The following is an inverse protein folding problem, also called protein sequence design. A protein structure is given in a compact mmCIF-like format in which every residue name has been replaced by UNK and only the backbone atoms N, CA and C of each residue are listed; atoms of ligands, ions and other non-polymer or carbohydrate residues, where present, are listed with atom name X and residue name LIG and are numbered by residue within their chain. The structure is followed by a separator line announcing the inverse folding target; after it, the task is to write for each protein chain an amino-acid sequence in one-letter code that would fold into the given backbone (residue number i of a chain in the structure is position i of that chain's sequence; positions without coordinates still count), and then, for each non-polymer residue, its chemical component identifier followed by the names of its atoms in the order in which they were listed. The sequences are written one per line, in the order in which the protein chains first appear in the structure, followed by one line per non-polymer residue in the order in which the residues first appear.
data_IF_510933968385
#
_entry.id   IF_510933968385
#
_cell.length_a   1.000
_cell.length_b   1.000
_cell.length_c   1.000
_cell.angle_alpha   90.00
_cell.angle_beta   90.00
_cell.angle_gamma   90.00
#
_symmetry.space_group_name_H-M   'P 1'
#
loop_
_entity.id
_entity.type
_entity.pdbx_description
1 polymer ?
#
# COMPACT_ATOMS: atom_id res chain seq x y z
N UNK A 1 10.82 -19.74 12.78
CA UNK A 1 10.59 -18.44 11.94
C UNK A 1 9.97 -18.52 10.89
N UNK A 2 8.83 -17.48 10.81
CA UNK A 2 8.28 -17.30 9.38
C UNK A 2 8.33 -16.32 8.98
N UNK A 3 8.85 -16.50 7.55
CA UNK A 3 9.20 -15.69 6.75
C UNK A 3 8.55 -13.90 6.62
N UNK A 4 6.96 -14.36 6.56
CA UNK A 4 5.73 -13.71 6.82
C UNK A 4 6.32 -12.33 7.93
N UNK A 5 6.74 -12.51 8.56
CA UNK A 5 6.74 -11.68 9.98
C UNK A 5 7.94 -10.89 9.52
N UNK A 6 8.94 -11.56 9.07
CA UNK A 6 10.47 -10.75 8.84
C UNK A 6 9.66 -10.01 7.67
N UNK A 7 8.98 -9.83 6.67
CA UNK A 7 9.16 -9.57 5.72
C UNK A 7 7.64 -7.92 6.07
N UNK A 8 6.98 -8.91 6.92
CA UNK A 8 6.17 -7.37 7.62
C UNK A 8 7.11 -6.59 8.16
N UNK A 9 7.84 -7.02 8.85
CA UNK A 9 8.58 -5.83 9.80
C UNK A 9 9.66 -4.98 8.83
N UNK A 10 10.14 -5.55 7.64
CA UNK A 10 10.54 -4.69 6.55
C UNK A 10 9.43 -3.92 5.52
N UNK A 11 8.62 -4.06 5.65
CA UNK A 11 7.29 -3.56 5.26
C UNK A 11 7.05 -2.53 6.33
N UNK A 12 7.20 -2.66 7.32
CA UNK A 12 6.37 -1.58 8.23
C UNK A 12 8.16 -0.75 8.32
N UNK A 13 8.48 -0.89 8.34
CA UNK A 13 9.91 -0.19 8.05
C UNK A 13 10.20 0.87 6.82
N UNK A 14 9.75 0.31 5.78
CA UNK A 14 10.09 0.80 4.22
C UNK A 14 8.70 1.75 4.63
N UNK A 15 7.51 1.57 4.76
CA UNK A 15 6.48 2.30 4.75
C UNK A 15 5.82 3.05 5.53
N UNK A 16 7.01 3.38 6.55
CA UNK A 16 6.49 4.26 7.92
C UNK A 16 6.47 5.71 7.55
N UNK A 17 5.13 5.68 8.35
CA UNK A 17 4.21 7.32 8.12
C UNK A 17 3.56 7.73 9.66
N UNK A 18 2.16 7.79 9.26
CA UNK A 18 1.33 8.52 10.98
C UNK A 18 1.13 7.63 11.72
N UNK A 19 1.69 7.65 12.60
CA UNK A 19 1.54 6.67 14.16
C UNK A 19 0.10 7.20 14.58
N UNK A 20 -0.55 7.61 14.34
CA UNK A 20 -2.25 8.10 15.03
C UNK A 20 -2.84 7.45 14.09
N UNK A 21 -2.87 6.68 13.19
CA UNK A 21 -3.97 5.40 12.22
C UNK A 21 -3.25 5.23 11.09
N UNK A 22 -4.51 4.58 10.62
CA UNK A 22 -4.03 3.96 9.29
C UNK A 22 -5.18 4.15 7.97
N UNK A 23 -5.32 3.66 6.78
CA UNK A 23 -6.37 3.53 5.78
C UNK A 23 -6.66 1.78 6.11
N UNK A 24 -7.90 1.69 5.72
CA UNK A 24 -8.30 0.39 5.52
C UNK A 24 -9.67 0.46 4.82
N UNK A 25 -10.34 -0.27 3.95
CA UNK A 25 -11.50 -0.95 3.77
C UNK A 25 -11.90 -2.33 3.64
N UNK A 26 -13.69 -2.21 3.66
CA UNK A 26 -13.95 -3.43 4.01
C UNK A 26 -14.74 -3.77 2.18
N UNK A 27 -14.67 -5.11 1.71
CA UNK A 27 -15.03 -5.57 0.97
C UNK A 27 -16.48 -5.88 0.58
N UNK A 28 -17.42 -5.37 1.39
CA UNK A 28 -18.49 -5.75 1.72
C UNK A 28 -19.33 -4.89 0.24
N UNK A 29 -20.05 -5.48 -0.39
CA UNK A 29 -20.46 -5.50 -1.41
C UNK A 29 -22.25 -4.42 -1.24
N UNK A 30 -21.45 -3.48 -1.18
CA UNK A 30 -22.95 -2.04 -1.16
C UNK A 30 -23.54 -2.34 -2.55
N UNK A 31 -24.18 -3.09 -2.32
CA UNK A 31 -25.76 -2.93 -4.12
C UNK A 31 -25.48 -2.49 -5.05
N UNK A 32 -24.83 -2.68 -6.33
CA UNK A 32 -24.74 -2.24 -7.28
C UNK A 32 -25.68 -2.77 -8.04
N UNK A 33 -26.01 -2.15 -9.04
CA UNK A 33 -26.73 -2.91 -10.17
C UNK A 33 -25.96 -3.15 -11.65
N UNK A 34 -24.80 -2.53 -11.66
CA UNK A 34 -24.18 -2.11 -12.77
C UNK A 34 -22.66 -3.14 -12.21
N UNK A 35 -23.01 -4.14 -11.55
CA UNK A 35 -21.15 -5.26 -10.91
C UNK A 35 -20.26 -4.43 -10.67
N UNK A 36 -19.95 -3.39 -10.27
CA UNK A 36 -19.18 -2.43 -9.46
C UNK A 36 -18.95 -2.23 -8.33
N UNK A 37 -17.91 -3.15 -7.57
CA UNK A 37 -17.87 -3.10 -6.32
C UNK A 37 -17.43 -1.75 -5.62
N UNK A 38 -18.69 -1.74 -4.73
CA UNK A 38 -18.20 -0.35 -3.38
C UNK A 38 -17.92 -0.55 -2.37
N UNK A 39 -16.48 -0.24 -2.21
CA UNK A 39 -15.93 -0.56 -0.99
C UNK A 39 -15.92 0.79 -0.42
N UNK A 40 -16.44 0.27 1.27
CA UNK A 40 -15.96 1.63 2.46
C UNK A 40 -14.74 1.49 2.78
N UNK A 41 -14.37 2.76 2.41
CA UNK A 41 -13.22 3.15 2.88
C UNK A 41 -13.08 3.66 4.56
N UNK A 42 -12.50 3.71 5.38
CA UNK A 42 -12.77 4.11 6.42
C UNK A 42 -10.78 4.46 6.96
N UNK A 43 -11.21 5.31 8.35
CA UNK A 43 -9.51 5.50 8.92
C UNK A 43 -9.77 4.81 9.69
N UNK A 44 -8.64 3.60 10.34
CA UNK A 44 -8.82 3.04 11.70
C UNK A 44 -7.84 3.89 13.11
N UNK A 45 -7.97 4.41 14.38
CA UNK A 45 -7.52 5.20 14.64
C UNK A 45 -6.55 4.26 15.77
N UNK A 46 -5.75 3.56 15.18
CA UNK A 46 -4.74 3.39 15.97
C UNK A 46 -3.35 3.05 15.15
N UNK A 47 -2.09 2.95 15.68
CA UNK A 47 -1.13 2.96 15.29
C UNK A 47 -0.74 1.74 14.54
N UNK A 48 -0.38 1.78 13.32
CA UNK A 48 -0.24 0.83 12.27
C UNK A 48 0.69 -0.24 13.05
N UNK A 49 0.35 -1.62 13.29
CA UNK A 49 1.54 -2.66 13.65
C UNK A 49 1.91 -3.56 13.04
N UNK A 50 3.18 -4.23 13.53
CA UNK A 50 3.81 -5.34 12.55
C UNK A 50 2.27 -6.41 11.98
N UNK A 51 2.19 -6.65 12.98
CA UNK A 51 0.52 -7.60 12.84
C UNK A 51 0.15 -7.15 11.80
N UNK A 52 -0.58 -5.94 11.81
CA UNK A 52 -1.30 -5.01 10.51
C UNK A 52 -0.49 -5.37 8.86
N UNK A 53 0.95 -5.24 9.05
CA UNK A 53 1.22 -5.64 7.85
C UNK A 53 1.76 -7.37 7.38
N UNK A 54 1.48 -8.26 8.36
CA UNK A 54 1.21 -9.48 8.14
C UNK A 54 0.09 -9.90 8.12
N UNK A 55 -1.16 -9.04 8.59
CA UNK A 55 -2.75 -9.63 8.04
C UNK A 55 -2.30 -8.94 6.73
N UNK A 56 -2.00 -7.72 6.34
CA UNK A 56 -1.85 -7.36 4.80
C UNK A 56 -1.10 -8.18 3.83
N UNK A 57 -0.07 -8.66 3.95
CA UNK A 57 0.61 -9.59 3.66
C UNK A 57 0.16 -10.91 3.05
N UNK A 58 -0.82 -11.20 4.18
CA UNK A 58 -1.42 -12.65 3.81
C UNK A 58 -2.73 -12.30 3.14
N UNK A 59 -3.20 -11.35 2.74
CA UNK A 59 -4.45 -11.14 1.62
C UNK A 59 -5.29 -10.96 3.00
N UNK A 60 -5.44 -10.90 4.36
CA UNK A 60 -6.39 -10.43 4.82
C UNK A 60 -7.05 -9.12 4.77
N UNK A 61 -6.30 -8.21 5.03
CA UNK A 61 -6.56 -7.05 5.46
C UNK A 61 -5.90 -5.65 3.94
N UNK A 62 -6.44 -4.96 3.73
CA UNK A 62 -5.97 -3.80 3.04
C UNK A 62 -5.38 -2.78 3.92
N UNK A 63 -4.23 -2.13 3.36
CA UNK A 63 -3.79 -0.91 4.64
C UNK A 63 -3.13 -0.21 3.62
N UNK A 64 -3.86 1.37 4.32
CA UNK A 64 -3.07 2.28 3.28
C UNK A 64 -2.41 3.26 4.52
N UNK A 65 -1.57 3.77 3.94
CA UNK A 65 -0.78 4.54 5.08
C UNK A 65 -0.76 5.84 4.66
N UNK A 66 -0.73 7.01 5.87
CA UNK A 66 -1.12 8.28 5.39
C UNK A 66 0.69 8.63 5.70
N UNK A 67 1.03 9.60 4.52
CA UNK A 67 2.81 9.92 4.39
C UNK A 67 2.96 10.21 5.03
N UNK A 68 2.09 11.70 5.97
CA UNK A 68 3.08 12.90 6.90
C UNK A 68 2.83 11.67 8.57
N UNK A 69 4.16 12.12 8.76
CA UNK A 69 4.40 11.34 10.14
C UNK A 69 4.26 12.60 11.10
N UNK A 70 4.25 12.37 12.39
CA UNK A 70 3.82 13.04 13.53
C UNK A 70 5.12 14.33 13.42
N UNK A 71 6.31 13.97 12.99
CA UNK A 71 6.93 15.26 12.33
C UNK A 71 6.75 16.35 11.42
N UNK A 72 5.72 16.37 10.70
CA UNK A 72 5.44 16.58 8.99
C UNK A 72 6.42 16.44 8.46
N UNK A 73 7.13 14.83 8.03
CA UNK A 73 8.19 14.29 7.08
C UNK A 73 7.14 13.12 6.59
N UNK A 74 8.20 12.65 5.64
CA UNK A 74 7.65 11.50 4.87
C UNK A 74 8.83 10.64 4.62
N UNK A 75 9.08 9.50 4.67
CA UNK A 75 9.79 8.36 4.60
C UNK A 75 9.62 7.60 3.03
N UNK A 76 8.48 8.02 2.47
CA UNK A 76 8.65 7.51 1.04
C UNK A 76 7.27 7.75 0.10
N UNK A 77 7.36 7.90 -1.24
CA UNK A 77 6.20 9.12 -1.97
C UNK A 77 5.90 7.63 -2.87
N UNK A 78 5.12 8.12 -3.39
CA UNK A 78 4.11 7.29 -4.98
C UNK A 78 3.96 8.17 -5.68
N UNK A 79 4.23 7.51 -7.25
CA UNK A 79 3.34 8.11 -8.59
C UNK A 79 3.11 6.77 -9.32
N UNK A 80 1.33 7.59 -9.24
CA UNK A 80 0.60 6.93 -9.75
C UNK A 80 0.56 7.14 -11.00
N UNK A 81 0.39 6.09 -12.00
CA UNK A 81 0.51 6.14 -13.77
C UNK A 81 -0.59 5.39 -14.22
N UNK A 82 -1.31 6.25 -14.57
CA UNK A 82 -2.47 5.85 -14.94
C UNK A 82 -2.98 5.64 -16.61
N UNK A 83 -1.63 5.21 -17.32
CA UNK A 83 -1.96 5.08 -18.74
C UNK A 83 -2.04 3.68 -19.44
N UNK A 84 -2.71 3.37 -19.83
CA UNK A 84 -2.93 2.02 -20.44
C UNK A 84 -2.76 1.56 -21.66
N UNK A 85 -1.83 0.33 -22.30
CA UNK A 85 -1.48 -0.93 -21.27
C UNK A 85 -0.34 -0.36 -21.03
N UNK A 86 0.02 -1.01 -19.80
CA UNK A 86 1.70 -0.65 -19.38
C UNK A 86 2.15 -1.51 -19.05
N UNK A 87 3.66 -1.78 -20.03
CA UNK A 87 4.60 -2.80 -19.90
C UNK A 87 5.43 -2.48 -18.32
N UNK A 88 5.32 -3.36 -17.06
CA UNK A 88 5.81 -3.21 -16.14
C UNK A 88 7.10 -3.22 -15.84
N UNK A 89 7.63 -4.56 -17.01
CA UNK A 89 8.86 -5.05 -16.93
C UNK A 89 9.79 -3.82 -17.78
N UNK A 90 8.84 -3.44 -18.58
CA UNK A 90 9.68 -2.34 -19.46
C UNK A 90 10.36 -1.35 -18.41
N UNK A 91 8.71 -0.99 -17.91
CA UNK A 91 8.94 0.32 -17.14
C UNK A 91 10.29 0.43 -15.90
N UNK A 92 10.27 -0.51 -14.90
CA UNK A 92 10.81 -1.20 -14.04
C UNK A 92 12.42 -0.87 -14.93
N UNK A 93 12.82 -1.52 -16.27
CA UNK A 93 14.43 -1.59 -16.84
C UNK A 93 14.52 0.43 -16.82
N UNK A 94 13.74 0.67 -17.58
CA UNK A 94 13.87 2.22 -17.87
C UNK A 94 14.39 3.13 -16.23
N UNK A 95 13.71 2.94 -15.66
CA UNK A 95 13.98 3.19 -14.27
C UNK A 95 15.51 2.76 -13.62
N UNK A 96 15.81 1.71 -13.56
CA UNK A 96 16.73 1.43 -13.55
C UNK A 96 18.72 1.95 -13.93
N UNK A 97 18.11 1.80 -15.61
CA UNK A 97 18.55 2.57 -16.60
C UNK A 97 18.85 3.89 -16.11
N UNK A 98 17.78 4.62 -15.68
CA UNK A 98 17.89 6.29 -15.16
C UNK A 98 18.56 6.14 -13.85
N UNK A 99 18.81 4.81 -13.45
CA UNK A 99 19.68 4.99 -12.16
C UNK A 99 18.70 5.75 -10.79
N UNK A 100 17.34 5.81 -11.14
CA UNK A 100 15.89 5.95 -10.40
C UNK A 100 15.85 5.28 -9.45
N UNK A 101 15.31 5.60 -7.91
CA UNK A 101 15.64 4.85 -6.70
C UNK A 101 14.06 4.49 -6.57
N UNK A 102 13.47 3.84 -7.94
CA UNK A 102 11.51 3.56 -7.44
C UNK A 102 11.59 1.90 -7.68
N UNK A 103 10.64 1.71 -6.82
CA UNK A 103 9.75 0.35 -7.34
C UNK A 103 8.87 0.52 -7.75
N UNK A 104 8.70 -0.29 -8.64
CA UNK A 104 7.30 -0.89 -9.73
C UNK A 104 6.51 -1.75 -8.82
N UNK A 105 5.38 -1.09 -8.78
CA UNK A 105 4.01 -2.26 -7.95
C UNK A 105 3.19 -1.61 -8.77
N UNK A 106 1.98 -3.20 -9.04
CA UNK A 106 1.05 -3.47 -9.37
C UNK A 106 0.00 -2.94 -8.27
N UNK A 107 -1.07 -2.44 -8.81
CA UNK A 107 -1.91 -1.35 -8.26
C UNK A 107 -3.26 -2.42 -8.55
N UNK A 108 -4.24 -2.26 -7.57
CA UNK A 108 -5.11 -3.79 -7.57
C UNK A 108 -6.16 -4.02 -8.76
N UNK A 109 -6.16 -2.88 -9.41
CA UNK A 109 -7.56 -2.86 -10.87
C UNK A 109 -6.85 -3.93 -11.42
#
# INVERSE_FOLDING_TARGET
MNELIADAGRMAALFRGFSGGYGTYDFRLLGNAEGKQKVHQFMVKEPPTIDLFEAHLSGQTPVGIYLLDDNEQVSFGAIDINEYPIDLGALANRLDELSLPLIVCNSKS
#
